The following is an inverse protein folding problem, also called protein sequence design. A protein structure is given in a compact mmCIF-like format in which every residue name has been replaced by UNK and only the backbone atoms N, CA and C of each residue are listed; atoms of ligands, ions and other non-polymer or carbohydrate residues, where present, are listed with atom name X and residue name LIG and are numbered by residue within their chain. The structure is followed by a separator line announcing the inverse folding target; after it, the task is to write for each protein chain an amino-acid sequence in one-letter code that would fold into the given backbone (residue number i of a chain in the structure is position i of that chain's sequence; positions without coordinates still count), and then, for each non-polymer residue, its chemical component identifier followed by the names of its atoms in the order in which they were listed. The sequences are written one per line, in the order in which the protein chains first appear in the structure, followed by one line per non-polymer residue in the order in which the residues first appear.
data_IF_996241451439
#
_entry.id   IF_996241451439
#
_cell.length_a   1.000
_cell.length_b   1.000
_cell.length_c   1.000
_cell.angle_alpha   90.00
_cell.angle_beta   90.00
_cell.angle_gamma   90.00
#
_symmetry.space_group_name_H-M   'P 1'
#
loop_
_entity.id
_entity.type
_entity.pdbx_description
1 polymer ?
#
# COMPACT_ATOMS: atom_id res chain seq x y z
N UNK A 1 9.05 -1.17 -20.91
CA UNK A 1 10.32 -1.02 -20.41
C UNK A 1 10.34 -0.46 -19.45
N UNK A 2 11.09 -1.61 -18.55
CA UNK A 2 11.01 -1.24 -16.79
C UNK A 2 12.38 -0.08 -16.70
N UNK A 3 11.78 0.85 -16.08
CA UNK A 3 12.61 1.56 -15.60
C UNK A 3 13.21 1.92 -14.39
N UNK A 4 13.55 0.88 -13.45
CA UNK A 4 14.28 1.13 -12.52
C UNK A 4 15.16 -0.27 -12.67
N UNK A 5 14.94 -1.81 -13.10
CA UNK A 5 15.47 -2.80 -13.10
C UNK A 5 16.88 -2.56 -13.63
N UNK A 6 17.25 -1.84 -14.57
CA UNK A 6 18.50 -1.87 -14.64
C UNK A 6 19.78 -1.41 -13.98
N UNK A 7 19.03 -0.89 -13.17
CA UNK A 7 19.70 0.16 -11.95
C UNK A 7 19.98 -0.64 -10.68
N UNK A 8 19.20 -1.84 -10.05
CA UNK A 8 19.08 -2.39 -9.29
C UNK A 8 19.61 -3.46 -9.08
N UNK A 9 20.43 -3.62 -9.75
CA UNK A 9 21.94 -4.37 -9.75
C UNK A 9 23.30 -4.03 -9.25
N UNK A 10 23.26 -2.42 -9.66
CA UNK A 10 24.13 -1.51 -9.29
C UNK A 10 24.03 -0.96 -8.15
N UNK A 11 22.97 -0.88 -7.34
CA UNK A 11 23.01 -0.68 -6.34
C UNK A 11 23.80 -1.40 -5.12
N UNK A 12 24.31 -0.39 -4.39
CA UNK A 12 25.23 -1.45 -3.00
C UNK A 12 24.65 -2.32 -1.77
N UNK A 13 25.39 -3.09 -2.38
CA UNK A 13 24.82 -4.05 -0.57
C UNK A 13 24.61 -3.22 0.34
N UNK A 14 25.23 -2.44 0.88
CA UNK A 14 24.44 -1.71 2.41
C UNK A 14 23.27 -0.91 1.81
N UNK A 15 23.58 -0.46 0.65
CA UNK A 15 21.93 0.16 0.65
C UNK A 15 20.94 -1.57 0.19
N UNK A 16 20.92 -1.79 -0.10
CA UNK A 16 20.37 -3.40 -0.38
C UNK A 16 19.63 -4.04 0.92
N UNK A 17 20.88 -4.15 1.42
CA UNK A 17 20.28 -4.50 2.62
C UNK A 17 19.41 -4.25 3.89
N UNK A 18 19.64 -2.54 4.12
CA UNK A 18 18.76 -1.83 4.49
C UNK A 18 17.27 -1.24 3.83
N UNK A 19 17.34 -1.17 2.20
CA UNK A 19 16.12 -1.02 2.15
C UNK A 19 15.39 -2.33 0.95
N UNK A 20 16.29 -3.48 1.03
CA UNK A 20 15.76 -4.51 0.04
C UNK A 20 13.75 -4.70 -0.22
N UNK A 21 13.22 -4.66 0.98
CA UNK A 21 11.33 -4.53 0.59
C UNK A 21 10.88 -3.64 -0.63
N UNK A 22 11.56 -2.37 -0.16
CA UNK A 22 11.27 -1.51 -1.44
C UNK A 22 11.33 -2.02 -3.08
N UNK A 23 12.80 -2.94 -3.15
CA UNK A 23 12.80 -3.43 -4.37
C UNK A 23 12.22 -4.81 -4.73
N UNK A 24 11.08 -5.30 -3.91
CA UNK A 24 10.51 -6.32 -4.86
C UNK A 24 9.99 -6.11 -5.35
N UNK A 25 9.39 -6.80 -6.05
CA UNK A 25 8.67 -6.98 -8.12
C UNK A 25 7.55 -5.93 -8.02
N UNK A 26 6.97 -6.18 -7.10
CA UNK A 26 5.23 -5.88 -6.51
C UNK A 26 5.91 -4.24 -7.12
N UNK A 27 6.67 -3.74 -5.70
CA UNK A 27 7.10 -2.46 -5.70
C UNK A 27 7.69 -1.49 -6.72
N UNK A 28 8.52 -2.27 -7.32
CA UNK A 28 9.35 -1.72 -8.53
C UNK A 28 7.92 -1.51 -9.65
N UNK A 29 7.30 -2.56 -10.20
CA UNK A 29 6.35 -2.53 -10.90
C UNK A 29 5.36 -1.40 -10.75
N UNK A 30 4.70 -1.26 -9.50
CA UNK A 30 3.69 -0.51 -9.03
C UNK A 30 4.74 1.35 -9.61
N UNK A 31 5.96 1.36 -8.66
CA UNK A 31 6.62 3.23 -8.86
C UNK A 31 6.69 3.20 -10.24
N UNK A 32 7.09 2.33 -10.81
CA UNK A 32 7.40 2.66 -12.75
C UNK A 32 5.86 2.95 -13.38
N UNK A 33 4.56 2.28 -12.69
CA UNK A 33 3.67 2.65 -13.22
C UNK A 33 3.02 4.03 -12.93
N UNK A 34 3.01 3.82 -11.71
CA UNK A 34 3.48 5.73 -11.19
C UNK A 34 3.89 6.72 -11.63
N UNK A 35 5.10 6.41 -12.12
CA UNK A 35 6.22 7.29 -12.87
C UNK A 35 5.83 7.59 -14.32
N UNK A 36 5.16 6.53 -14.63
CA UNK A 36 4.21 6.66 -16.02
C UNK A 36 2.89 7.50 -16.37
N UNK A 37 1.95 6.95 -15.40
CA UNK A 37 0.77 8.09 -14.47
C UNK A 37 0.93 9.31 -14.66
N UNK A 38 2.32 9.97 -14.00
CA UNK A 38 2.53 11.50 -13.96
C UNK A 38 3.28 12.02 -14.66
N UNK A 39 3.82 11.33 -15.99
CA UNK A 39 4.00 11.82 -16.67
C UNK A 39 3.28 11.80 -17.69
N UNK A 40 2.16 11.30 -18.14
CA UNK A 40 0.57 11.46 -18.59
C UNK A 40 0.23 12.10 -18.30
N UNK A 41 0.16 12.74 -17.38
CA UNK A 41 -1.17 13.38 -16.29
C UNK A 41 -2.11 12.83 -15.62
N UNK A 42 -2.29 11.39 -15.79
CA UNK A 42 -3.44 10.72 -15.52
C UNK A 42 -3.42 9.65 -14.10
N UNK A 43 -2.56 10.75 -13.02
CA UNK A 43 -1.85 10.19 -11.77
C UNK A 43 -3.74 10.24 -11.10
N UNK A 44 -3.95 9.52 -10.50
CA UNK A 44 -5.18 9.93 -9.37
C UNK A 44 -4.98 9.89 -8.31
N UNK A 45 -4.81 10.78 -7.03
CA UNK A 45 -4.36 10.44 -5.72
C UNK A 45 -4.98 11.33 -4.40
N UNK A 46 -6.48 12.29 -5.27
CA UNK A 46 -7.06 12.77 -4.05
C UNK A 46 -8.05 12.22 -3.47
N UNK A 47 -8.19 10.79 -3.50
CA UNK A 47 -8.97 10.06 -3.43
C UNK A 47 -8.68 8.65 -2.44
N UNK A 48 -9.64 8.32 -1.19
CA UNK A 48 -10.34 9.05 -0.79
C UNK A 48 -9.88 10.12 0.03
N UNK A 49 -11.13 10.98 -0.38
CA UNK A 49 -10.87 12.44 0.49
C UNK A 49 -10.31 12.18 2.35
N UNK A 50 -9.31 12.65 2.81
CA UNK A 50 -9.65 12.64 4.32
C UNK A 50 -8.67 14.02 4.59
N UNK A 51 -9.83 14.75 5.50
CA UNK A 51 -9.45 16.10 6.26
C UNK A 51 -8.29 16.07 6.85
N UNK A 52 -7.94 15.02 7.80
CA UNK A 52 -6.52 14.93 8.11
C UNK A 52 -5.59 14.60 6.95
N UNK A 53 -5.02 14.12 6.15
CA UNK A 53 -3.96 13.96 5.02
C UNK A 53 -2.86 15.15 4.93
N UNK A 54 -2.01 14.70 5.44
CA UNK A 54 -1.25 15.47 5.46
C UNK A 54 -0.26 15.76 3.58
N UNK A 55 -0.42 16.48 2.63
CA UNK A 55 -0.37 16.04 1.24
C UNK A 55 1.36 16.57 1.29
N UNK A 56 2.44 15.58 0.61
CA UNK A 56 3.73 15.89 0.67
C UNK A 56 3.87 16.27 -0.66
N UNK A 57 5.16 17.17 -1.03
CA UNK A 57 5.31 17.65 -2.52
C UNK A 57 5.81 16.30 -3.03
N UNK A 58 4.76 15.59 -3.91
CA UNK A 58 5.24 14.53 -5.11
C UNK A 58 5.91 14.94 -5.71
N UNK A 59 5.30 16.21 -6.50
CA UNK A 59 6.16 16.81 -7.96
C UNK A 59 7.40 16.46 -7.48
N UNK A 60 8.17 17.24 -6.73
CA UNK A 60 9.21 17.47 -6.38
C UNK A 60 10.10 15.89 -6.39
N UNK A 61 9.30 14.90 -5.64
CA UNK A 61 9.75 13.28 -5.52
C UNK A 61 9.58 12.60 -6.80
N UNK A 62 8.24 12.95 -8.21
CA UNK A 62 8.66 12.22 -8.83
C UNK A 62 9.99 12.79 -10.09
N UNK A 63 9.91 14.30 -9.86
CA UNK A 63 11.24 14.83 -10.67
C UNK A 63 12.31 14.13 -10.29
N UNK A 64 12.80 14.29 -9.20
CA UNK A 64 14.40 13.51 -8.92
C UNK A 64 13.92 12.25 -9.15
N UNK A 65 13.24 11.35 -9.49
CA UNK A 65 13.37 9.76 -9.83
C UNK A 65 13.67 10.33 -11.86
N UNK A 66 12.74 11.14 -12.48
CA UNK A 66 12.43 11.21 -13.70
C UNK A 66 13.73 11.83 -14.31
N UNK A 67 14.66 12.54 -13.44
CA UNK A 67 15.78 13.24 -13.90
C UNK A 67 16.87 12.80 -13.91
N UNK A 68 16.90 11.73 -13.18
CA UNK A 68 17.95 10.45 -13.49
C UNK A 68 17.54 9.88 -14.53
N UNK A 69 16.70 9.22 -14.57
CA UNK A 69 16.18 8.72 -15.65
C UNK A 69 16.60 9.15 -16.79
N UNK A 70 16.42 10.54 -16.86
CA UNK A 70 16.60 11.37 -18.23
C UNK A 70 18.04 11.80 -18.75
N UNK A 71 18.61 11.61 -17.81
CA UNK A 71 20.46 12.16 -17.65
C UNK A 71 20.96 11.15 -18.77
N UNK A 72 22.07 11.58 -18.98
CA UNK A 72 22.91 10.88 -19.84
C UNK A 72 24.31 10.12 -19.47
N UNK A 73 23.75 9.94 -18.02
CA UNK A 73 24.69 9.92 -17.15
C UNK A 73 24.67 7.71 -17.29
N UNK A 74 26.31 7.40 -16.95
CA UNK A 74 25.94 5.85 -17.20
C UNK A 74 25.04 5.00 -15.60
N UNK A 75 24.70 4.14 -16.44
CA UNK A 75 23.95 3.57 -15.42
C UNK A 75 24.72 3.28 -14.29
N UNK A 76 25.41 3.23 -13.70
CA UNK A 76 26.54 3.02 -12.58
C UNK A 76 26.36 4.36 -11.98
N UNK A 77 26.34 5.60 -12.57
CA UNK A 77 25.64 7.13 -12.16
C UNK A 77 24.59 6.89 -11.23
N UNK A 78 23.86 6.49 -12.32
CA UNK A 78 22.27 6.52 -12.35
C UNK A 78 21.95 5.78 -10.77
N UNK A 79 22.72 4.81 -10.75
CA UNK A 79 22.18 3.61 -9.45
C UNK A 79 22.74 4.57 -8.47
N UNK A 80 24.05 4.94 -8.31
CA UNK A 80 24.34 5.96 -7.27
C UNK A 80 23.46 7.04 -6.61
N UNK A 81 23.10 7.22 -7.90
CA UNK A 81 22.02 8.77 -7.49
C UNK A 81 20.56 8.61 -6.84
N UNK A 82 20.41 7.42 -7.52
CA UNK A 82 18.97 6.88 -7.14
C UNK A 82 19.28 6.36 -5.40
N UNK A 83 20.49 5.30 -4.95
CA UNK A 83 21.09 5.59 -3.63
C UNK A 83 20.98 7.05 -2.92
N UNK A 84 21.46 7.90 -2.99
CA UNK A 84 20.89 9.21 -2.51
C UNK A 84 20.00 9.83 -2.59
N UNK A 85 18.90 9.22 -3.08
CA UNK A 85 17.48 10.20 -2.99
C UNK A 85 17.17 9.52 -1.72
N UNK A 86 16.52 10.69 -0.13
CA UNK A 86 16.27 10.52 0.87
C UNK A 86 15.23 9.12 0.62
N UNK A 87 15.20 8.70 1.76
CA UNK A 87 14.15 7.17 1.21
C UNK A 87 12.44 7.72 1.39
N UNK A 88 12.71 8.82 1.88
CA UNK A 88 10.90 9.23 1.71
C UNK A 88 10.46 9.46 0.67
N UNK A 89 11.11 9.63 -0.56
CA UNK A 89 10.89 10.00 -1.82
C UNK A 89 10.45 8.79 -2.49
N UNK A 90 11.25 7.72 -2.18
CA UNK A 90 10.39 6.23 -2.37
C UNK A 90 9.55 5.99 -2.27
N UNK A 91 9.24 6.27 -0.88
CA UNK A 91 7.68 5.99 -0.55
C UNK A 91 6.52 7.00 -1.08
N UNK A 92 6.86 8.07 -1.44
CA UNK A 92 5.95 9.17 -2.67
C UNK A 92 5.71 8.58 -3.86
N UNK A 93 6.84 8.50 -4.80
CA UNK A 93 6.70 7.83 -5.45
C UNK A 93 5.73 6.14 -5.48
N UNK A 94 5.99 5.52 -5.03
CA UNK A 94 5.39 4.75 -4.61
C UNK A 94 3.85 4.32 -4.05
N UNK A 95 3.35 5.34 -3.55
CA UNK A 95 1.84 5.70 -3.34
C UNK A 95 1.76 6.06 -1.87
N UNK A 96 2.43 6.30 -1.05
CA UNK A 96 2.10 6.24 0.23
C UNK A 96 1.04 7.79 0.65
N UNK A 97 0.04 7.70 1.30
CA UNK A 97 -0.73 9.45 1.40
C UNK A 97 0.00 9.16 3.31
N UNK A 98 0.10 10.57 3.92
CA UNK A 98 0.51 10.57 5.26
C UNK A 98 -0.65 11.44 5.81
N UNK A 99 -0.34 11.05 7.19
CA UNK A 99 -1.28 11.79 8.43
C UNK A 99 0.13 12.25 9.23
N UNK A 100 -0.17 12.38 10.33
CA UNK A 100 0.28 13.12 11.44
C UNK A 100 1.24 12.12 12.27
N UNK A 101 0.41 10.93 12.26
CA UNK A 101 1.21 9.51 13.02
C UNK A 101 2.25 8.55 11.82
N UNK A 102 2.23 8.82 10.75
CA UNK A 102 2.90 8.31 9.25
C UNK A 102 4.45 8.36 10.12
N UNK A 103 4.94 7.45 8.93
CA UNK A 103 6.56 6.91 9.53
C UNK A 103 6.83 6.89 7.74
N UNK A 104 8.23 7.28 7.98
CA UNK A 104 8.58 7.58 6.44
C UNK A 104 9.80 6.71 6.06
N UNK A 105 10.15 5.99 7.17
CA UNK A 105 11.70 5.13 7.14
C UNK A 105 11.22 3.74 6.40
N UNK A 106 12.53 3.05 6.14
CA UNK A 106 12.51 1.79 5.47
C UNK A 106 11.08 0.57 6.27
N UNK A 107 10.78 0.70 7.45
CA UNK A 107 9.42 0.29 7.68
C UNK A 107 7.82 1.07 7.22
N UNK A 108 8.01 1.62 6.62
CA UNK A 108 6.63 2.09 6.19
C UNK A 108 6.92 1.44 4.88
N UNK A 109 7.23 0.58 4.68
CA UNK A 109 7.45 -0.08 3.01
C UNK A 109 6.41 -1.07 3.14
N UNK A 110 5.22 -1.37 1.86
CA UNK A 110 4.07 -1.78 2.23
C UNK A 110 3.98 -2.97 2.25
N UNK A 111 3.66 -4.23 2.99
CA UNK A 111 3.74 -5.89 3.12
C UNK A 111 3.06 -6.12 1.44
N UNK A 112 3.98 -7.33 1.26
CA UNK A 112 3.44 -7.79 -0.61
C UNK A 112 1.73 -8.46 -0.30
N UNK A 113 1.50 -8.04 -1.64
CA UNK A 113 -0.41 -8.62 -1.18
C UNK A 113 -0.48 -9.96 -1.11
N UNK A 114 0.48 -11.25 -1.31
CA UNK A 114 0.50 -12.09 -1.12
C UNK A 114 0.43 -12.97 0.40
N UNK A 115 1.46 -11.67 1.16
CA UNK A 115 1.23 -11.45 2.58
C UNK A 115 -0.06 -11.34 3.40
N UNK A 116 -0.53 -10.58 2.93
CA UNK A 116 -1.82 -9.76 3.27
C UNK A 116 -3.06 -10.36 2.96
N UNK A 117 -3.10 -11.36 1.66
CA UNK A 117 -4.15 -12.04 1.65
C UNK A 117 -3.62 -13.34 2.50
N UNK A 118 -2.69 -13.97 2.74
CA UNK A 118 -2.44 -15.10 3.86
C UNK A 118 -2.97 -14.61 5.06
N UNK A 119 -2.69 -13.43 5.50
CA UNK A 119 -3.26 -13.23 6.22
C UNK A 119 -4.58 -12.74 7.08
N UNK A 120 -5.62 -12.82 5.62
CA UNK A 120 -6.60 -12.76 5.62
C UNK A 120 -7.45 -14.58 5.81
N UNK A 121 -6.67 -15.26 5.50
CA UNK A 121 -7.01 -16.59 5.10
C UNK A 121 -6.64 -17.76 6.13
N UNK A 122 -5.49 -17.20 7.05
CA UNK A 122 -5.73 -17.85 8.24
C UNK A 122 -6.58 -18.16 9.32
N UNK A 123 -6.83 -19.45 10.04
CA UNK A 123 -8.17 -19.90 10.34
C UNK A 123 -8.45 -18.78 11.67
N UNK A 124 -9.63 -18.67 12.33
CA UNK A 124 -10.34 -18.32 13.25
C UNK A 124 -10.35 -19.65 14.22
N UNK A 125 -10.95 -20.59 13.29
CA UNK A 125 -11.25 -21.95 14.03
C UNK A 125 -11.60 -22.65 12.97
N UNK A 126 -12.01 -24.09 13.46
CA UNK A 126 -12.06 -25.29 12.19
C UNK A 126 -12.39 -25.05 11.19
N UNK A 127 -13.82 -24.29 11.17
CA UNK A 127 -14.33 -23.64 10.02
C UNK A 127 -14.56 -22.45 9.28
N UNK A 128 -13.75 -21.14 9.69
CA UNK A 128 -13.69 -19.84 9.44
C UNK A 128 -12.43 -19.35 9.60
N UNK A 129 -11.97 -18.57 8.47
CA UNK A 129 -10.78 -17.82 8.45
C UNK A 129 -11.39 -16.55 9.25
N UNK A 130 -10.38 -15.87 9.83
CA UNK A 130 -10.17 -15.04 10.57
C UNK A 130 -10.67 -13.68 9.68
N UNK A 131 -10.34 -13.10 8.49
CA UNK A 131 -11.21 -12.58 7.34
C UNK A 131 -12.74 -12.74 6.77
N UNK A 132 -13.26 -13.57 7.30
CA UNK A 132 -14.73 -14.24 7.38
C UNK A 132 -15.58 -13.23 8.72
N UNK A 133 -14.37 -13.95 9.91
CA UNK A 133 -14.98 -13.50 11.19
C UNK A 133 -15.20 -12.15 11.44
N UNK A 134 -14.36 -11.82 10.69
CA UNK A 134 -13.99 -9.85 10.81
C UNK A 134 -14.90 -9.52 9.83
N UNK A 135 -15.20 -10.03 8.76
CA UNK A 135 -16.62 -9.19 7.75
C UNK A 135 -17.69 -9.50 8.33
N UNK A 136 -18.38 -10.45 8.94
CA UNK A 136 -19.61 -10.70 9.25
C UNK A 136 -19.83 -9.69 10.75
N UNK A 137 -18.32 -9.58 10.89
CA UNK A 137 -18.77 -8.58 12.74
C UNK A 137 -18.82 -6.72 12.06
N UNK A 138 -18.25 -6.78 10.77
CA UNK A 138 -18.23 -5.48 10.65
C UNK A 138 -19.40 -5.41 9.62
N UNK A 139 -20.15 -5.94 8.82
CA UNK A 139 -21.88 -5.74 8.34
C UNK A 139 -22.63 -5.57 9.37
N UNK A 140 -22.23 -6.81 10.50
CA UNK A 140 -23.46 -6.48 11.26
C UNK A 140 -23.49 -5.76 11.98
N UNK A 141 -22.54 -4.33 11.74
CA UNK A 141 -22.39 -3.01 12.83
C UNK A 141 -23.41 -1.97 11.73
N UNK A 142 -23.27 -1.84 10.48
CA UNK A 142 -23.36 -1.15 9.69
C UNK A 142 -24.62 -1.45 8.13
N UNK A 143 -25.52 -0.39 7.80
CA UNK A 143 -26.22 -0.52 6.57
C UNK A 143 -25.47 -0.06 5.54
N UNK A 144 -24.35 -0.56 4.72
CA UNK A 144 -23.26 -0.12 3.86
C UNK A 144 -23.60 -1.15 2.67
N UNK A 145 -24.06 -0.80 1.36
CA UNK A 145 -23.82 -1.60 0.16
C UNK A 145 -22.83 -1.76 -0.08
N UNK A 146 -21.64 -1.31 0.08
CA UNK A 146 -20.02 -1.85 -0.32
C UNK A 146 -19.92 -3.02 0.22
N UNK A 147 -20.36 -3.71 1.72
CA UNK A 147 -19.80 -4.71 1.70
C UNK A 147 -21.06 -5.79 1.26
N UNK A 148 -21.90 -5.19 1.32
CA UNK A 148 -23.60 -6.03 0.97
C UNK A 148 -23.76 -6.79 2.39
N UNK A 149 -24.35 -8.34 1.95
CA UNK A 149 -24.44 -9.09 2.24
C UNK A 149 -23.91 -10.64 2.35
N UNK A 150 -23.14 -10.83 3.40
CA UNK A 150 -22.55 -12.50 3.57
C UNK A 150 -23.52 -13.46 3.61
N UNK A 151 -24.14 -14.34 2.78
CA UNK A 151 -25.11 -15.18 2.98
C UNK A 151 -24.39 -16.30 1.75
N UNK A 152 -24.80 -17.77 2.53
CA UNK A 152 -24.58 -19.24 1.91
C UNK A 152 -23.73 -19.71 3.48
N UNK A 153 -22.90 -20.84 2.68
CA UNK A 153 -22.57 -21.60 3.52
C UNK A 153 -20.87 -20.87 4.06
N UNK A 154 -20.17 -21.71 4.72
CA UNK A 154 -18.86 -20.95 4.84
C UNK A 154 -18.15 -21.07 3.49
N UNK A 155 -17.79 -21.75 3.25
CA UNK A 155 -17.08 -21.65 1.60
C UNK A 155 -17.37 -20.56 0.72
N UNK A 156 -18.62 -20.63 0.49
CA UNK A 156 -19.41 -19.21 -0.18
C UNK A 156 -19.19 -17.82 0.58
N UNK A 157 -19.37 -18.07 1.65
CA UNK A 157 -19.07 -16.67 2.64
C UNK A 157 -17.93 -16.60 2.08
N UNK A 158 -16.59 -17.30 2.37
CA UNK A 158 -15.07 -17.08 2.36
C UNK A 158 -15.16 -16.34 1.00
N UNK A 159 -15.33 -17.06 -0.32
CA UNK A 159 -15.15 -16.56 -1.03
C UNK A 159 -15.23 -15.20 -1.48
N UNK A 160 -16.70 -14.65 -1.23
CA UNK A 160 -17.13 -13.36 -1.09
C UNK A 160 -16.34 -12.53 -0.35
N UNK A 161 -16.01 -12.81 0.64
CA UNK A 161 -15.00 -11.66 1.52
C UNK A 161 -13.71 -11.87 0.78
N UNK A 162 -13.26 -13.10 0.50
CA UNK A 162 -11.65 -12.93 -0.60
C UNK A 162 -12.17 -11.79 -1.90
N UNK A 163 -12.98 -11.94 -2.71
CA UNK A 163 -13.39 -11.48 -3.53
C UNK A 163 -13.34 -9.34 -3.21
N UNK A 164 -13.92 -9.36 -1.98
CA UNK A 164 -13.73 -8.20 -1.63
C UNK A 164 -12.64 -7.68 -0.99
N UNK A 165 -11.41 -8.50 -0.78
CA UNK A 165 -9.98 -8.39 0.06
C UNK A 165 -9.40 -7.84 -1.15
N UNK A 166 -9.86 -8.80 -2.53
CA UNK A 166 -8.96 -8.75 -3.75
C UNK A 166 -9.21 -7.45 -4.15
N UNK A 167 -10.17 -7.24 -4.52
CA UNK A 167 -10.93 -5.34 -5.00
C UNK A 167 -10.28 -4.59 -4.53
N UNK A 168 -10.06 -4.75 -3.08
CA UNK A 168 -9.68 -3.42 -2.23
C UNK A 168 -8.26 -3.82 -2.44
N UNK A 169 -7.21 -4.54 -2.71
CA UNK A 169 -6.21 -4.33 -2.89
C UNK A 169 -5.79 -3.79 -4.02
N UNK A 170 -7.00 -4.27 -5.34
CA UNK A 170 -6.44 -4.36 -6.58
C UNK A 170 -6.60 -2.41 -6.92
N UNK A 171 -7.80 -1.94 -6.35
CA UNK A 171 -8.20 -0.79 -6.69
C UNK A 171 -7.91 0.41 -5.27
N UNK A 172 -6.98 -0.30 -4.29
CA UNK A 172 -6.30 0.69 -3.82
C UNK A 172 -5.53 2.69 -4.17
N UNK A 173 -6.52 3.43 -3.74
CA UNK A 173 -5.70 4.56 -4.08
C UNK A 173 -5.26 5.61 -2.75
N UNK A 174 -5.32 4.82 -1.52
CA UNK A 174 -4.96 5.09 -0.55
C UNK A 174 -3.92 4.03 0.08
N UNK A 175 -2.79 4.23 0.50
CA UNK A 175 -2.10 3.33 1.60
C UNK A 175 -1.05 3.77 2.33
N UNK A 176 -1.23 3.38 3.98
CA UNK A 176 -0.16 4.07 4.28
C UNK A 176 0.32 3.06 5.92
N UNK A 177 1.29 3.47 6.60
CA UNK A 177 1.90 2.71 7.41
C UNK A 177 2.08 4.04 9.00
N UNK A 178 1.63 3.62 9.92
CA UNK A 178 1.61 4.75 10.57
C UNK A 178 1.41 3.82 12.27
N UNK A 179 1.47 5.25 13.00
CA UNK A 179 0.72 4.49 14.74
C UNK A 179 -0.51 4.85 14.88
N UNK A 180 -1.24 4.05 15.07
CA UNK A 180 -2.55 3.83 15.77
C UNK A 180 -2.60 3.63 16.96
N UNK A 181 -3.60 4.16 17.64
CA UNK A 181 -3.61 4.58 19.46
C UNK A 181 -4.07 2.97 20.29
N UNK A 182 -4.06 2.16 19.45
CA UNK A 182 -5.14 0.81 20.20
C UNK A 182 -3.63 -0.21 19.63
N UNK A 183 -3.25 -0.20 18.21
CA UNK A 183 -3.15 -1.18 17.62
C UNK A 183 -0.76 -1.42 17.17
N UNK A 184 -0.23 0.03 17.96
CA UNK A 184 1.12 0.11 17.71
C UNK A 184 0.96 0.85 15.68
N UNK A 185 2.08 0.03 15.54
CA UNK A 185 2.68 0.34 14.04
C UNK A 185 1.28 -0.31 13.28
N UNK A 186 0.70 0.10 12.46
CA UNK A 186 -0.58 -0.73 11.66
C UNK A 186 0.18 -0.06 9.93
N UNK A 187 -0.34 -1.06 8.92
CA UNK A 187 -0.63 -1.02 7.31
C UNK A 187 -1.95 -0.85 7.25
N UNK A 188 -2.17 0.06 6.86
CA UNK A 188 -3.37 0.15 6.09
C UNK A 188 -3.98 0.69 4.44
N UNK A 189 -4.96 0.01 3.95
CA UNK A 189 -5.41 -0.01 2.65
C UNK A 189 -7.01 0.63 2.36
N UNK A 190 -6.96 1.34 1.50
CA UNK A 190 -8.22 1.99 1.26
C UNK A 190 -8.65 2.22 -0.44
N UNK A 191 -9.88 1.31 -0.55
CA UNK A 191 -10.20 1.96 -2.46
C UNK A 191 -10.72 3.61 -2.28
N UNK A 192 -11.35 4.22 -3.27
CA UNK A 192 -11.73 5.46 -3.72
C UNK A 192 -12.60 5.89 -3.05
N UNK A 193 -13.57 5.52 -2.70
CA UNK A 193 -14.75 5.51 -1.74
C UNK A 193 -14.39 5.82 -0.02
N UNK A 194 -12.83 5.10 0.39
CA UNK A 194 -12.48 5.28 1.61
C UNK A 194 -12.86 3.81 2.27
N UNK A 195 -13.31 2.63 1.74
CA UNK A 195 -13.53 1.41 2.57
C UNK A 195 -12.46 0.68 2.18
N UNK A 196 -11.67 0.30 3.48
CA UNK A 196 -10.43 -0.66 3.41
C UNK A 196 -10.28 -1.44 4.37
N UNK A 197 -8.96 -2.08 4.60
CA UNK A 197 -8.97 -3.10 5.17
C UNK A 197 -7.49 -2.53 6.36
N UNK A 198 -7.46 -3.01 7.60
CA UNK A 198 -5.84 -2.84 7.88
C UNK A 198 -5.42 -3.60 8.58
N UNK A 199 -3.85 -3.87 9.03
CA UNK A 199 -3.32 -4.79 9.48
C UNK A 199 -2.10 -4.48 10.49
N UNK A 200 -1.89 -5.39 11.08
CA UNK A 200 -0.51 -5.12 12.06
C UNK A 200 0.86 -4.75 11.20
N UNK A 201 1.38 -4.27 11.59
CA UNK A 201 2.72 -3.73 10.76
C UNK A 201 3.01 -4.95 10.31
N UNK A 202 4.32 -5.34 8.93
CA UNK A 202 4.58 -6.23 8.26
C UNK A 202 3.42 -6.89 7.44
N UNK A 203 2.23 -6.40 7.56
CA UNK A 203 0.65 -7.64 7.05
C UNK A 203 0.64 -8.51 7.86
N UNK A 204 1.41 -8.83 8.79
CA UNK A 204 0.90 -10.38 9.50
C UNK A 204 0.22 -10.59 9.92
N UNK A 205 -0.92 -9.80 11.10
CA UNK A 205 -1.88 -10.16 11.46
C UNK A 205 -3.15 -8.88 10.81
N UNK A 206 -4.59 -9.84 10.40
CA UNK A 206 -5.48 -8.93 9.80
C UNK A 206 -6.00 -8.08 11.43
N UNK A 207 -6.18 -6.92 11.31
CA UNK A 207 -6.96 -6.20 12.25
C UNK A 207 -8.50 -5.74 11.92
N UNK A 208 -8.88 -5.82 10.88
CA UNK A 208 -10.11 -5.45 10.32
C UNK A 208 -10.53 -4.75 9.40
N UNK A 209 -11.58 -4.80 9.11
CA UNK A 209 -12.27 -3.97 7.92
C UNK A 209 -12.79 -2.38 8.56
N UNK A 210 -12.55 -0.97 7.52
CA UNK A 210 -12.44 -0.10 7.70
C UNK A 210 -13.90 0.28 6.67
N UNK A 211 -14.93 1.18 7.36
CA UNK A 211 -15.79 1.77 6.29
C UNK A 211 -14.89 3.26 5.79
N UNK A 212 -15.60 4.16 5.27
CA UNK A 212 -15.35 5.50 4.79
C UNK A 212 -14.77 6.50 5.93
N UNK A 213 -14.13 7.41 5.30
CA UNK A 213 -13.63 8.47 6.52
C UNK A 213 -14.60 8.92 6.30
N UNK A 214 -14.74 9.36 7.61
CA UNK A 214 -15.65 10.17 8.68
C UNK A 214 -15.21 11.79 8.10
N UNK A 215 -15.05 12.41 7.48
CA UNK A 215 -14.77 13.20 6.91
C UNK A 215 -15.82 14.77 7.89
N UNK A 216 -15.40 15.60 8.86
CA UNK A 216 -15.77 16.18 9.66
C UNK A 216 -16.25 17.96 8.42
#
# INVERSE_FOLDING_TARGET
MNLLTPYIRLISDSWTEKYQAILAEEHLQAMENNIRKFQENTLEWELPYFNEEIKPDRTKSFELFIDIFQSNDSDEVKASRLENIPFEHWLDILGQRLTSASIRDENAVPPLKEMLIEACMKPFNSEITIAQRACEKHIGRMDDQFWGEIKGNNVQKQEKVMEKISYILDNRTWWNVFYHYKHELVFEVREKEGHGIRWSHGGKQLIGFLEKFINE
#
